data_IF_520675317964
#
_entry.id   IF_520675317964
#
_cell.length_a   1.000
_cell.length_b   1.000
_cell.length_c   1.000
_cell.angle_alpha   90.00
_cell.angle_beta   90.00
_cell.angle_gamma   90.00
#
_symmetry.space_group_name_H-M   'P 1'
#
loop_
_entity.id
_entity.type
_entity.pdbx_description
1 polymer ?
#
# COMPACT_ATOMS: atom_id res chain seq x y z
N UNK A 1 -4.49 -52.83 24.04
CA UNK A 1 -5.11 -53.50 24.31
C UNK A 1 -6.48 -52.78 25.59
N UNK A 2 -7.08 -51.95 24.64
CA UNK A 2 -8.27 -51.57 25.42
C UNK A 2 -9.07 -51.33 24.37
N UNK A 3 -10.17 -52.64 24.24
CA UNK A 3 -11.37 -52.69 23.59
C UNK A 3 -12.54 -52.37 24.00
N UNK A 4 -13.40 -51.45 23.40
CA UNK A 4 -14.69 -51.02 23.92
C UNK A 4 -15.64 -51.44 22.92
N UNK A 5 -16.57 -52.41 23.06
CA UNK A 5 -17.62 -52.30 22.03
C UNK A 5 -18.87 -51.88 22.51
N UNK A 6 -19.61 -51.06 21.65
CA UNK A 6 -20.82 -50.78 21.54
C UNK A 6 -21.48 -50.52 19.99
N UNK A 7 -22.53 -51.64 19.35
CA UNK A 7 -23.76 -51.80 19.28
C UNK A 7 -24.46 -51.04 18.83
N UNK A 8 -24.76 -50.55 18.02
CA UNK A 8 -25.83 -51.50 17.08
C UNK A 8 -26.82 -51.08 18.05
N UNK A 9 -28.01 -49.40 17.33
CA UNK A 9 -29.02 -49.78 17.02
C UNK A 9 -29.44 -48.33 16.64
N UNK A 10 -30.16 -48.03 15.96
CA UNK A 10 -30.84 -46.91 15.18
C UNK A 10 -31.03 -47.15 14.26
N UNK A 11 -31.52 -48.14 13.28
CA UNK A 11 -33.48 -47.50 13.06
C UNK A 11 -33.38 -46.76 11.64
N UNK A 12 -33.81 -47.57 10.64
CA UNK A 12 -34.35 -47.44 9.34
C UNK A 12 -35.20 -46.46 9.58
N UNK A 13 -35.07 -45.48 9.68
CA UNK A 13 -36.86 -44.79 9.57
C UNK A 13 -36.69 -43.53 8.78
N UNK A 14 -36.66 -43.99 7.37
CA UNK A 14 -35.64 -42.77 6.24
C UNK A 14 -36.98 -43.13 4.70
N UNK A 15 -38.40 -43.23 5.14
CA UNK A 15 -39.13 -43.39 4.23
C UNK A 15 -40.36 -42.88 4.96
N UNK A 16 -41.40 -42.22 4.23
CA UNK A 16 -41.82 -41.01 4.08
C UNK A 16 -42.05 -39.55 5.03
N UNK A 17 -40.47 -38.85 4.35
CA UNK A 17 -40.69 -37.87 3.81
C UNK A 17 -41.44 -37.45 2.58
N UNK A 18 -42.96 -36.44 3.25
CA UNK A 18 -43.80 -36.17 2.24
C UNK A 18 -42.99 -35.53 1.21
N UNK A 19 -42.87 -36.22 -0.11
CA UNK A 19 -42.24 -35.47 -1.30
C UNK A 19 -43.05 -34.63 -1.42
N UNK A 20 -42.80 -33.36 -0.92
CA UNK A 20 -43.10 -31.50 -1.07
C UNK A 20 -43.03 -31.02 -2.78
N UNK A 21 -44.01 -31.42 -3.61
CA UNK A 21 -43.69 -31.23 -5.22
C UNK A 21 -42.97 -29.51 -4.62
N UNK A 22 -41.72 -29.51 -4.62
CA UNK A 22 -41.01 -28.64 -4.65
C UNK A 22 -41.58 -27.84 -6.40
N UNK A 23 -41.71 -26.75 -6.26
CA UNK A 23 -42.20 -25.81 -7.34
C UNK A 23 -41.03 -25.94 -8.81
N UNK A 24 -42.08 -26.20 -10.02
CA UNK A 24 -40.75 -26.46 -11.14
C UNK A 24 -39.97 -25.72 -11.31
N UNK A 25 -40.05 -24.18 -11.03
CA UNK A 25 -39.07 -23.45 -11.44
C UNK A 25 -37.46 -23.07 -10.35
N UNK A 26 -37.45 -24.08 -9.08
CA UNK A 26 -36.24 -24.76 -8.41
C UNK A 26 -35.71 -25.26 -9.39
N UNK A 27 -35.90 -26.06 -10.31
CA UNK A 27 -35.15 -27.23 -10.91
C UNK A 27 -34.50 -27.10 -11.93
N UNK A 28 -34.62 -25.20 -12.29
CA UNK A 28 -34.47 -25.10 -13.70
C UNK A 28 -33.21 -24.26 -12.70
N UNK A 29 -33.32 -23.63 -11.68
CA UNK A 29 -31.98 -22.61 -11.15
C UNK A 29 -30.99 -23.90 -10.68
N UNK A 30 -31.52 -25.17 -10.21
CA UNK A 30 -30.57 -26.35 -9.81
C UNK A 30 -30.03 -26.29 -10.74
N UNK A 31 -31.18 -26.93 -11.96
CA UNK A 31 -30.13 -27.43 -13.25
C UNK A 31 -28.58 -26.28 -14.02
N UNK A 32 -28.94 -25.16 -13.56
CA UNK A 32 -27.84 -24.00 -14.06
C UNK A 32 -26.73 -23.89 -12.96
N UNK A 33 -26.98 -24.70 -11.84
CA UNK A 33 -25.92 -24.70 -11.11
C UNK A 33 -25.95 -23.55 -9.58
N UNK A 34 -26.59 -23.03 -9.64
CA UNK A 34 -27.39 -22.55 -8.80
C UNK A 34 -27.71 -22.92 -7.15
N UNK A 35 -27.08 -21.81 -5.96
CA UNK A 35 -27.69 -22.93 -4.82
C UNK A 35 -28.94 -22.08 -4.00
N UNK A 36 -30.00 -22.62 -4.38
CA UNK A 36 -31.11 -22.18 -4.29
C UNK A 36 -31.40 -22.41 -2.71
N UNK A 37 -32.29 -21.09 -2.32
CA UNK A 37 -32.41 -20.86 -0.32
C UNK A 37 -33.72 -20.40 -0.84
N UNK A 38 -34.45 -20.61 0.66
CA UNK A 38 -35.44 -19.99 0.66
C UNK A 38 -35.61 -18.67 0.87
N UNK A 39 -36.59 -17.68 0.59
CA UNK A 39 -36.72 -16.24 0.84
C UNK A 39 -36.85 -15.95 2.28
N UNK A 40 -36.36 -14.90 2.64
CA UNK A 40 -37.23 -14.39 3.76
C UNK A 40 -38.30 -13.32 3.83
N UNK A 41 -39.26 -13.43 4.94
CA UNK A 41 -40.32 -12.80 4.91
C UNK A 41 -40.02 -11.33 4.67
N UNK A 42 -40.23 -10.56 3.94
CA UNK A 42 -40.17 -8.82 4.19
C UNK A 42 -39.08 -8.58 2.74
N UNK A 43 -38.53 -9.85 2.47
CA UNK A 43 -37.42 -9.42 1.22
C UNK A 43 -37.93 -9.09 -0.20
N UNK A 44 -37.59 -8.35 -1.11
CA UNK A 44 -38.06 -7.94 -2.27
C UNK A 44 -37.29 -8.12 -3.47
N UNK A 45 -38.49 -8.63 -4.78
CA UNK A 45 -38.01 -9.33 -5.67
C UNK A 45 -37.37 -7.94 -6.28
N UNK A 46 -35.87 -8.72 -6.96
CA UNK A 46 -35.05 -7.77 -7.67
C UNK A 46 -35.70 -7.02 -9.45
N UNK A 47 -36.16 -8.27 -9.72
CA UNK A 47 -36.84 -7.77 -11.11
C UNK A 47 -37.89 -7.01 -10.71
N UNK A 48 -38.99 -6.93 -9.93
CA UNK A 48 -40.59 -6.53 -9.95
C UNK A 48 -40.53 -5.45 -8.67
N UNK A 49 -39.56 -5.66 -7.82
CA UNK A 49 -39.79 -4.49 -6.54
C UNK A 49 -40.66 -4.83 -5.55
N UNK A 50 -41.36 -5.83 -5.66
CA UNK A 50 -42.93 -6.13 -5.01
C UNK A 50 -42.22 -6.92 -3.74
N UNK A 51 -42.59 -7.10 -2.24
CA UNK A 51 -42.36 -7.70 -1.70
C UNK A 51 -42.73 -9.15 -1.85
N UNK A 52 -42.25 -10.19 -1.23
CA UNK A 52 -41.88 -11.82 -1.49
C UNK A 52 -42.58 -12.22 -0.27
N UNK A 53 -43.84 -12.97 -0.96
CA UNK A 53 -44.90 -14.17 -0.28
C UNK A 53 -43.60 -15.18 0.35
N UNK A 54 -44.19 -15.92 1.09
CA UNK A 54 -43.74 -17.66 1.09
C UNK A 54 -43.36 -18.08 0.05
N UNK A 55 -43.81 -17.92 -0.97
CA UNK A 55 -43.30 -19.16 -2.40
C UNK A 55 -42.23 -17.83 -3.04
N UNK A 56 -41.31 -16.76 -2.23
CA UNK A 56 -40.42 -16.54 -2.69
C UNK A 56 -38.91 -17.44 -2.73
N UNK A 57 -38.10 -17.47 -3.85
CA UNK A 57 -36.50 -17.93 -3.78
C UNK A 57 -35.67 -16.96 -3.60
N UNK A 58 -35.20 -17.27 -3.52
CA UNK A 58 -33.24 -16.63 -2.87
C UNK A 58 -32.07 -17.48 -3.98
N UNK A 59 -31.16 -16.97 -4.43
CA UNK A 59 -30.31 -17.90 -4.45
C UNK A 59 -28.94 -17.16 -4.66
N UNK A 60 -27.95 -17.75 -4.56
CA UNK A 60 -26.27 -16.73 -4.46
C UNK A 60 -26.09 -16.82 -6.43
N UNK A 61 -26.37 -15.47 -6.42
CA UNK A 61 -25.32 -14.98 -7.99
C UNK A 61 -24.39 -13.92 -8.06
N UNK A 62 -23.14 -14.77 -8.31
CA UNK A 62 -21.58 -14.03 -8.18
C UNK A 62 -21.50 -13.71 -6.60
N UNK A 63 -21.50 -14.51 -5.89
CA UNK A 63 -21.38 -14.54 -4.09
C UNK A 63 -22.93 -13.48 -3.40
N UNK A 64 -23.44 -12.84 -4.13
CA UNK A 64 -24.42 -12.23 -3.27
C UNK A 64 -25.97 -13.17 -3.26
N UNK A 65 -26.62 -12.90 -2.30
CA UNK A 65 -27.84 -12.87 -2.36
C UNK A 65 -29.02 -12.30 -3.27
N UNK A 66 -29.32 -12.76 -4.40
CA UNK A 66 -30.44 -12.49 -5.43
C UNK A 66 -31.93 -13.54 -4.99
N UNK A 67 -32.99 -12.63 -4.90
CA UNK A 67 -33.84 -12.91 -4.25
C UNK A 67 -35.36 -12.60 -5.38
N UNK A 68 -36.22 -13.68 -5.89
CA UNK A 68 -37.12 -13.56 -7.21
C UNK A 68 -38.16 -13.93 -6.86
N UNK A 69 -39.37 -13.54 -7.48
CA UNK A 69 -40.14 -14.45 -7.42
C UNK A 69 -40.44 -15.60 -8.57
N UNK A 70 -40.69 -16.49 -8.66
CA UNK A 70 -41.33 -17.58 -9.35
C UNK A 70 -41.27 -17.25 -10.52
N UNK A 71 -42.07 -16.05 -11.37
CA UNK A 71 -42.63 -16.11 -12.56
C UNK A 71 -41.46 -14.64 -12.67
N UNK A 72 -40.75 -14.33 -12.48
CA UNK A 72 -39.30 -13.25 -12.51
C UNK A 72 -37.91 -13.94 -12.98
N UNK A 73 -38.11 -15.29 -12.70
CA UNK A 73 -36.66 -15.98 -12.78
C UNK A 73 -36.62 -15.90 -14.39
N UNK A 74 -37.56 -16.09 -15.13
CA UNK A 74 -37.35 -16.32 -17.02
C UNK A 74 -37.21 -14.95 -17.42
N UNK A 75 -37.49 -13.60 -16.74
CA UNK A 75 -37.02 -12.18 -17.12
C UNK A 75 -35.45 -12.41 -16.37
N UNK A 76 -35.06 -12.62 -15.47
CA UNK A 76 -33.86 -12.24 -14.64
C UNK A 76 -32.78 -13.27 -15.41
N UNK A 77 -33.21 -14.84 -15.64
CA UNK A 77 -32.38 -15.38 -16.06
C UNK A 77 -31.81 -14.83 -18.45
N UNK A 78 -33.37 -14.27 -18.60
CA UNK A 78 -32.78 -13.37 -19.61
C UNK A 78 -31.98 -12.80 -20.15
N UNK A 79 -31.64 -11.74 -18.67
CA UNK A 79 -30.72 -10.46 -18.73
C UNK A 79 -30.08 -10.17 -17.17
N UNK A 80 -29.07 -11.31 -16.48
CA UNK A 80 -28.57 -11.21 -15.72
C UNK A 80 -28.02 -10.00 -14.85
N UNK A 81 -27.64 -9.80 -15.52
CA UNK A 81 -26.25 -8.38 -15.05
C UNK A 81 -27.20 -7.07 -15.43
N UNK A 82 -28.14 -7.06 -16.09
CA UNK A 82 -28.93 -5.68 -15.90
C UNK A 82 -29.82 -5.41 -14.60
N UNK A 83 -30.06 -6.30 -14.24
CA UNK A 83 -30.68 -6.56 -12.59
C UNK A 83 -29.92 -6.46 -11.59
N UNK A 84 -28.58 -7.37 -12.14
CA UNK A 84 -27.52 -7.33 -10.81
C UNK A 84 -27.10 -5.78 -10.67
N UNK A 85 -27.16 -5.41 -12.11
CA UNK A 85 -26.39 -3.91 -11.57
C UNK A 85 -27.09 -3.07 -10.06
N UNK A 86 -27.88 -3.04 -10.43
CA UNK A 86 -28.74 -2.20 -9.01
C UNK A 86 -28.41 -2.93 -7.86
N UNK A 87 -27.97 -4.12 -7.48
CA UNK A 87 -27.27 -4.85 -6.59
C UNK A 87 -26.13 -4.10 -6.21
N UNK A 88 -24.90 -3.78 -7.00
CA UNK A 88 -23.93 -3.21 -6.87
C UNK A 88 -23.88 -2.01 -5.82
N UNK A 89 -23.16 -1.86 -4.67
CA UNK A 89 -23.35 -0.86 -3.82
C UNK A 89 -22.99 0.47 -4.47
N UNK A 90 -23.65 1.25 -4.86
CA UNK A 90 -22.71 2.35 -5.36
C UNK A 90 -22.17 3.79 -3.89
N UNK A 91 -21.61 2.95 -3.79
CA UNK A 91 -20.66 3.63 -2.82
C UNK A 91 -19.48 4.62 -2.95
N UNK A 92 -19.19 5.86 -2.77
CA UNK A 92 -17.85 6.12 -3.30
C UNK A 92 -16.43 5.53 -2.79
N UNK A 93 -16.73 4.66 -2.41
CA UNK A 93 -15.61 3.70 -1.77
C UNK A 93 -15.77 2.45 -2.45
N UNK A 94 -16.62 1.66 -2.65
CA UNK A 94 -16.67 0.78 -3.65
C UNK A 94 -17.42 0.55 -4.82
N UNK A 95 -16.84 1.49 -5.61
CA UNK A 95 -17.02 1.19 -6.96
C UNK A 95 -16.07 0.62 -7.30
N UNK A 96 -16.42 -0.89 -7.32
CA UNK A 96 -16.74 -1.89 -8.07
C UNK A 96 -16.80 -1.58 -10.11
N UNK A 97 -16.36 -0.44 -10.10
CA UNK A 97 -16.06 -0.45 -11.42
C UNK A 97 -15.12 -1.41 -11.92
N UNK A 98 -15.45 -2.28 -12.92
CA UNK A 98 -14.83 -3.53 -13.57
C UNK A 98 -13.23 -2.96 -13.55
N UNK A 99 -12.35 -3.36 -12.65
CA UNK A 99 -10.77 -2.71 -12.05
C UNK A 99 -10.39 -2.64 -14.02
N UNK A 100 -10.73 -2.06 -14.49
CA UNK A 100 -9.68 -0.84 -15.07
C UNK A 100 -8.66 -0.83 -14.58
N UNK A 101 -7.73 -0.92 -13.92
CA UNK A 101 -6.43 -0.89 -13.44
C UNK A 101 -6.81 0.33 -13.23
N UNK A 102 -6.34 0.63 -11.94
CA UNK A 102 -6.18 2.06 -11.51
C UNK A 102 -4.46 2.11 -12.28
N UNK A 103 -4.47 2.70 -13.36
CA UNK A 103 -3.46 2.38 -14.56
C UNK A 103 -2.16 2.28 -14.07
N UNK A 104 -1.61 0.91 -14.10
CA UNK A 104 -0.28 0.40 -14.17
C UNK A 104 0.92 1.86 -13.89
N UNK A 105 0.36 2.34 -14.87
CA UNK A 105 0.65 3.79 -14.96
C UNK A 105 1.08 4.91 -13.78
N UNK A 106 -0.31 5.24 -12.80
CA UNK A 106 -0.27 5.90 -12.21
C UNK A 106 0.40 5.45 -11.14
N UNK A 107 0.37 4.24 -10.58
CA UNK A 107 1.22 3.56 -9.78
C UNK A 107 2.65 4.17 -10.00
N UNK A 108 3.60 3.49 -11.15
CA UNK A 108 4.24 3.63 -11.95
C UNK A 108 4.91 5.14 -11.32
N UNK A 109 4.09 6.31 -12.01
CA UNK A 109 4.22 7.62 -11.74
C UNK A 109 4.64 8.22 -10.31
N UNK A 110 3.60 7.15 -9.47
CA UNK A 110 4.15 7.46 -7.85
C UNK A 110 5.23 6.93 -7.50
N UNK A 111 5.69 5.80 -7.91
CA UNK A 111 7.21 5.46 -7.30
C UNK A 111 8.04 6.22 -7.81
N UNK A 112 7.56 6.39 -9.71
CA UNK A 112 8.78 7.48 -10.35
C UNK A 112 9.11 8.83 -9.26
N UNK A 113 8.14 9.73 -9.04
CA UNK A 113 7.75 10.62 -7.70
C UNK A 113 8.76 10.50 -6.73
N UNK A 114 8.34 9.39 -6.40
CA UNK A 114 8.93 9.05 -4.55
C UNK A 114 10.58 8.85 -5.17
N UNK A 115 10.82 7.97 -6.41
CA UNK A 115 12.62 7.95 -6.59
C UNK A 115 13.22 9.29 -6.76
N UNK A 116 12.68 10.45 -7.44
CA UNK A 116 13.30 11.38 -7.50
C UNK A 116 12.93 12.44 -6.87
N UNK A 117 12.17 12.35 -5.74
CA UNK A 117 12.40 12.98 -4.04
C UNK A 117 13.50 12.55 -3.40
N UNK A 118 13.59 11.38 -3.51
CA UNK A 118 14.60 10.49 -2.57
C UNK A 118 16.27 11.06 -3.60
N UNK A 119 16.41 11.16 -4.73
CA UNK A 119 16.92 11.43 -5.36
C UNK A 119 17.77 12.52 -5.49
N UNK A 120 16.45 13.71 -5.21
CA UNK A 120 16.91 14.65 -5.20
C UNK A 120 17.30 15.63 -3.85
N UNK A 121 16.97 14.56 -3.06
CA UNK A 121 17.25 15.32 -1.44
C UNK A 121 18.57 14.53 -0.82
N UNK A 122 19.12 13.22 -1.32
CA UNK A 122 20.67 12.73 -1.89
C UNK A 122 21.27 13.55 -2.13
N UNK A 123 20.92 13.97 -3.63
CA UNK A 123 21.74 15.33 -4.66
C UNK A 123 22.06 16.23 -3.80
N UNK A 124 20.97 16.98 -3.62
CA UNK A 124 21.00 18.26 -2.63
C UNK A 124 22.38 17.85 -1.65
N UNK A 125 22.06 17.18 -0.76
CA UNK A 125 23.13 17.15 0.83
C UNK A 125 24.53 16.52 -0.13
N UNK A 126 24.72 16.13 -1.25
CA UNK A 126 25.76 15.97 -1.72
C UNK A 126 26.83 17.01 -2.34
N UNK A 127 25.75 18.14 -3.11
CA UNK A 127 25.95 18.86 -3.84
C UNK A 127 26.78 20.44 -2.48
N UNK A 128 26.15 20.40 -1.55
CA UNK A 128 26.14 21.00 -0.26
C UNK A 128 27.57 20.69 0.18
N UNK A 129 28.19 19.10 0.18
CA UNK A 129 29.11 18.96 1.06
C UNK A 129 30.36 19.31 0.09
N UNK A 130 29.86 19.62 -1.24
CA UNK A 130 31.12 19.32 -3.01
C UNK A 130 31.05 20.90 -2.88
N UNK A 131 30.43 22.10 -1.94
CA UNK A 131 30.67 23.54 -2.82
C UNK A 131 29.64 23.67 -3.82
N UNK A 132 28.15 22.70 -4.23
CA UNK A 132 27.45 23.14 -5.44
C UNK A 132 26.49 23.90 -5.22
N UNK A 133 25.81 24.25 -5.86
CA UNK A 133 24.00 24.46 -5.71
C UNK A 133 23.07 23.40 -5.50
N UNK A 134 22.64 23.48 -4.50
CA UNK A 134 21.41 22.31 -3.64
C UNK A 134 20.42 22.25 -4.54
N UNK A 135 20.27 23.69 -5.20
CA UNK A 135 18.63 23.96 -5.70
C UNK A 135 18.72 23.10 -7.20
N UNK A 136 19.58 23.05 -7.81
CA UNK A 136 19.87 22.76 -8.98
C UNK A 136 20.34 21.27 -9.14
N UNK A 137 21.12 20.59 -8.39
CA UNK A 137 20.89 19.32 -8.05
C UNK A 137 19.48 18.70 -7.39
N UNK A 138 18.77 19.38 -6.74
CA UNK A 138 18.11 18.87 -6.52
C UNK A 138 16.87 18.87 -7.47
N UNK A 139 16.65 19.45 -7.92
CA UNK A 139 15.87 19.66 -9.40
C UNK A 139 15.89 18.67 -10.68
N UNK A 140 17.66 18.39 -10.67
CA UNK A 140 18.11 17.35 -11.48
C UNK A 140 17.81 16.37 -11.28
N UNK A 141 17.77 16.14 -9.97
CA UNK A 141 17.65 14.57 -9.25
C UNK A 141 16.42 14.17 -8.99
N UNK A 142 15.67 15.17 -9.08
CA UNK A 142 13.82 14.80 -9.10
C UNK A 142 13.50 14.55 -10.64
N UNK A 143 14.13 15.63 -11.44
CA UNK A 143 13.70 14.74 -12.82
C UNK A 143 14.50 14.18 -13.58
N UNK A 144 15.45 13.60 -13.58
CA UNK A 144 16.58 12.97 -13.92
C UNK A 144 17.25 11.24 -13.17
N UNK A 145 16.61 11.13 -11.69
CA UNK A 145 16.70 10.31 -10.79
C UNK A 145 18.21 9.95 -10.62
N UNK A 146 18.62 8.42 -10.67
CA UNK A 146 19.80 8.27 -10.99
C UNK A 146 21.03 8.78 -11.75
N UNK A 147 20.43 9.26 -12.90
CA UNK A 147 21.75 10.04 -13.55
C UNK A 147 21.58 11.55 -13.47
N UNK A 148 21.37 11.87 -12.07
CA UNK A 148 21.69 13.17 -12.00
C UNK A 148 22.67 12.76 -10.67
N UNK A 149 22.04 11.55 -9.60
CA UNK A 149 23.33 11.53 -8.39
C UNK A 149 24.17 10.91 -9.27
N UNK A 150 24.34 10.17 -10.14
CA UNK A 150 25.48 9.17 -10.73
C UNK A 150 26.75 10.47 -11.64
N UNK A 151 26.50 11.52 -12.14
CA UNK A 151 26.92 12.68 -12.56
C UNK A 151 27.38 13.55 -11.77
N UNK A 152 26.48 13.69 -10.37
CA UNK A 152 26.95 14.34 -9.00
C UNK A 152 27.89 13.45 -8.11
N UNK A 153 28.26 12.31 -8.33
CA UNK A 153 29.06 11.51 -7.17
C UNK A 153 30.23 11.33 -8.41
N UNK A 154 30.39 11.68 -9.23
CA UNK A 154 31.74 11.86 -10.27
C UNK A 154 32.28 12.65 -10.37
N UNK A 155 31.66 14.37 -10.18
CA UNK A 155 32.16 15.32 -10.38
C UNK A 155 33.17 15.79 -8.89
N UNK A 156 34.30 16.34 -8.81
CA UNK A 156 35.32 16.87 -7.82
C UNK A 156 34.30 18.12 -7.08
N UNK A 157 34.79 18.11 -5.91
CA UNK A 157 34.39 19.28 -4.98
C UNK A 157 34.78 20.57 -5.57
N UNK A 158 34.25 21.67 -5.64
CA UNK A 158 34.40 22.77 -5.61
C UNK A 158 34.65 22.97 -4.19
N UNK A 159 36.09 23.53 -4.84
CA UNK A 159 36.58 24.58 -3.33
C UNK A 159 36.28 26.44 -3.46
N UNK A 160 35.51 26.80 -2.67
CA UNK A 160 35.36 28.47 -2.46
C UNK A 160 33.92 28.73 -3.36
N UNK A 161 32.55 27.70 -3.04
CA UNK A 161 31.11 27.80 -3.50
C UNK A 161 31.04 29.38 -2.94
N UNK A 162 30.78 30.40 -3.78
CA UNK A 162 30.07 31.90 -3.38
C UNK A 162 29.13 31.62 -2.18
N UNK A 163 29.37 31.66 -1.08
CA UNK A 163 28.33 31.66 -0.22
C UNK A 163 27.58 32.86 0.12
N UNK A 164 26.20 32.82 0.24
CA UNK A 164 25.79 33.97 0.38
C UNK A 164 26.36 34.80 1.75
N UNK A 165 26.30 36.41 1.35
CA UNK A 165 27.36 37.21 1.95
C UNK A 165 27.17 36.98 3.99
N UNK A 166 26.30 36.58 4.62
CA UNK A 166 25.39 35.90 5.83
C UNK A 166 26.11 35.08 6.19
N UNK A 167 26.42 33.99 5.89
CA UNK A 167 26.68 32.01 5.71
C UNK A 167 28.09 31.87 4.93
N UNK A 168 28.99 32.52 6.34
CA UNK A 168 30.67 32.32 5.66
C UNK A 168 31.26 31.19 5.77
N UNK A 169 29.95 30.13 6.91
CA UNK A 169 30.51 28.88 6.83
C UNK A 169 29.50 27.70 7.24
N UNK A 170 29.62 26.85 6.51
CA UNK A 170 28.87 25.25 6.67
C UNK A 170 29.11 24.84 8.04
N UNK A 171 28.70 24.69 9.22
CA UNK A 171 29.23 24.16 10.43
C UNK A 171 29.58 22.10 9.51
N UNK A 172 30.53 22.78 9.81
CA UNK A 172 31.22 20.89 9.67
C UNK A 172 31.74 20.20 10.99
N UNK A 173 31.10 19.63 11.74
CA UNK A 173 31.35 18.94 12.79
C UNK A 173 32.36 17.74 12.48
N UNK A 174 33.80 18.41 11.89
CA UNK A 174 34.76 17.44 12.04
C UNK A 174 35.26 16.11 13.23
N UNK A 175 35.35 15.44 13.41
CA UNK A 175 35.38 13.98 14.01
C UNK A 175 36.59 14.48 14.80
N UNK A 176 36.38 13.94 16.45
CA UNK A 176 37.27 14.63 17.70
C UNK A 176 38.33 13.55 17.07
N UNK A 177 39.67 14.38 17.71
CA UNK A 177 41.41 13.67 17.43
C UNK A 177 41.73 13.50 19.03
N UNK A 178 41.90 12.31 18.79
CA UNK A 178 42.69 10.96 20.36
C UNK A 178 43.63 12.01 20.93
N UNK A 179 44.56 12.30 21.75
CA UNK A 179 45.45 12.50 22.36
C UNK A 179 46.64 11.15 22.58
N UNK A 180 47.69 11.58 22.31
CA UNK A 180 48.64 10.63 21.14
C UNK A 180 49.08 9.87 22.68
N UNK A 181 48.79 10.73 24.03
CA UNK A 181 49.54 10.67 25.38
C UNK A 181 48.83 10.04 26.09
N UNK A 182 47.30 10.57 26.71
CA UNK A 182 46.25 10.27 27.30
C UNK A 182 44.91 9.99 26.47
N UNK A 183 44.61 9.55 25.60
CA UNK A 183 43.82 9.05 24.84
C UNK A 183 42.50 9.89 24.75
N UNK A 184 42.32 11.17 25.68
CA UNK A 184 41.60 12.13 25.56
C UNK A 184 41.10 12.61 24.12
N UNK A 185 39.68 12.50 23.82
CA UNK A 185 39.64 13.10 22.96
C UNK A 185 39.27 14.79 22.23
N UNK A 186 39.85 15.01 21.83
CA UNK A 186 39.93 16.78 21.46
C UNK A 186 39.51 16.84 20.50
N UNK A 187 39.63 18.70 20.31
CA UNK A 187 38.43 19.24 18.89
C UNK A 187 39.71 19.16 18.11
N UNK A 188 39.43 18.86 16.47
CA UNK A 188 40.30 19.14 15.99
C UNK A 188 41.46 20.19 15.21
N UNK A 189 40.74 21.23 16.37
CA UNK A 189 41.64 22.66 15.63
C UNK A 189 42.60 22.89 17.47
N UNK A 190 42.38 22.23 18.25
CA UNK A 190 42.80 22.16 19.57
C UNK A 190 44.55 22.28 19.08
N UNK A 191 44.91 22.95 19.62
CA UNK A 191 46.95 22.84 19.42
C UNK A 191 47.32 22.02 21.04
N UNK A 192 46.51 22.30 22.08
CA UNK A 192 46.99 21.79 23.72
C UNK A 192 45.70 20.70 23.88
N UNK A 193 46.11 19.78 24.71
CA UNK A 193 45.23 18.75 24.69
C UNK A 193 44.29 19.48 26.54
N UNK A 194 43.04 18.94 26.69
CA UNK A 194 42.57 19.51 27.67
C UNK A 194 42.81 19.04 28.43
N UNK A 195 43.11 17.59 28.56
CA UNK A 195 43.41 16.78 29.79
C UNK A 195 44.79 16.77 30.52
N UNK A 196 45.62 16.64 29.69
CA UNK A 196 47.54 16.70 29.84
C UNK A 196 48.14 17.35 29.94
N UNK A 197 47.68 18.90 28.67
CA UNK A 197 48.34 19.80 28.66
C UNK A 197 49.64 19.79 27.49
N UNK A 198 49.74 18.49 27.05
CA UNK A 198 50.66 17.77 25.74
C UNK A 198 50.22 19.00 24.16
N UNK A 199 51.12 19.34 23.41
CA UNK A 199 50.85 19.96 22.42
C UNK A 199 50.36 19.27 21.31
N UNK A 200 49.49 19.60 20.55
CA UNK A 200 48.86 18.43 19.81
C UNK A 200 49.36 19.60 18.66
N UNK A 201 49.50 18.38 17.37
CA UNK A 201 49.41 19.08 15.90
C UNK A 201 47.80 19.06 15.50
N UNK A 202 47.15 20.04 14.86
CA UNK A 202 45.91 20.68 14.75
C UNK A 202 45.70 19.89 13.40
N UNK A 203 44.72 18.87 13.44
CA UNK A 203 44.46 18.37 11.84
C UNK A 203 43.52 19.69 11.15
N UNK A 204 42.80 20.53 11.46
CA UNK A 204 42.29 21.51 10.93
C UNK A 204 43.12 23.02 11.52
N UNK A 205 43.03 24.33 10.50
CA UNK A 205 43.60 25.38 10.95
C UNK A 205 41.98 25.72 12.08
N UNK A 206 42.48 26.27 13.05
CA UNK A 206 41.21 27.03 14.05
C UNK A 206 41.00 28.45 13.27
N UNK A 207 39.87 28.60 13.07
CA UNK A 207 39.10 29.64 12.46
C UNK A 207 39.14 30.79 12.91
N UNK A 208 39.34 30.89 13.90
CA UNK A 208 39.79 32.17 14.76
C UNK A 208 40.73 33.31 14.34
N UNK A 209 42.08 32.06 13.77
CA UNK A 209 43.05 32.49 12.97
C UNK A 209 43.09 33.56 11.68
N UNK A 210 41.52 33.21 11.51
CA UNK A 210 41.73 33.72 9.78
C UNK A 210 41.13 34.50 9.62
N UNK A 211 40.42 35.41 10.48
CA UNK A 211 40.11 37.01 10.71
C UNK A 211 41.33 37.66 11.31
#
# INVERSE_FOLDING_TARGET
MIHHPYRLFIVAAFLLLPVSDAPADNLELEKKGYVVLAAHEGERCLVSGILLDENGIAFIYRGRRVTLHPDAIGVFLSQPDRYFSHLKPKGALFQEHDAGSIAISWLGLGIWMTLGLICGAVGSHIAIRKGRSPSYWFAAGVVLNLVALTTLLTRPSVEGSPLPDRLDKIPVTSAPVDCPSCIAPNHPTASTCFRCGRILTPSAESEVKRT
#
